data_IF_589044198475
#
_entry.id   IF_589044198475
#
_cell.length_a   1.000
_cell.length_b   1.000
_cell.length_c   1.000
_cell.angle_alpha   90.00
_cell.angle_beta   90.00
_cell.angle_gamma   90.00
#
_symmetry.space_group_name_H-M   'P 1'
#
loop_
_entity.id
_entity.type
_entity.pdbx_description
1 polymer ?
#
# COMPACT_ATOMS: atom_id res chain seq x y z
N UNK A 1 26.82 15.15 -12.03
CA UNK A 1 27.11 14.45 -11.74
C UNK A 1 26.95 14.29 -9.98
N UNK A 2 26.32 13.46 -9.19
CA UNK A 2 26.40 13.42 -7.60
C UNK A 2 27.49 12.37 -7.80
N UNK A 3 28.38 12.48 -6.61
CA UNK A 3 29.19 11.17 -6.46
C UNK A 3 29.37 10.81 -5.02
N UNK A 4 28.29 9.60 -4.58
CA UNK A 4 28.55 8.86 -3.65
C UNK A 4 28.85 8.17 -3.72
N UNK A 5 29.24 7.42 -2.71
CA UNK A 5 29.45 5.90 -2.52
C UNK A 5 28.78 4.97 -2.18
N UNK A 6 28.48 4.22 -2.57
CA UNK A 6 27.14 2.70 -2.36
C UNK A 6 27.58 2.76 -1.11
N UNK A 7 28.90 2.69 -0.02
CA UNK A 7 28.16 2.37 1.38
C UNK A 7 28.32 3.50 2.04
N UNK A 8 28.04 4.58 1.87
CA UNK A 8 27.25 5.41 2.09
C UNK A 8 25.47 5.67 1.82
N UNK A 9 25.08 5.14 0.97
CA UNK A 9 23.67 4.66 0.77
C UNK A 9 22.95 3.69 1.74
N UNK A 10 22.00 4.12 2.93
CA UNK A 10 20.87 3.48 3.32
C UNK A 10 19.65 3.52 2.39
N UNK A 11 19.20 2.27 2.18
CA UNK A 11 18.15 1.96 1.33
C UNK A 11 17.01 1.38 2.68
N UNK A 12 16.14 2.71 3.19
CA UNK A 12 15.31 2.12 3.74
C UNK A 12 13.57 1.57 3.37
N UNK A 13 13.87 0.51 4.12
CA UNK A 13 12.64 -0.53 3.98
C UNK A 13 11.23 -0.51 4.64
N UNK A 14 9.84 0.01 3.88
CA UNK A 14 9.00 -0.05 4.91
C UNK A 14 8.07 -0.60 4.71
N UNK A 15 7.79 -0.87 6.57
CA UNK A 15 6.89 -1.55 7.03
C UNK A 15 5.11 -1.59 7.66
N UNK A 16 4.62 0.00 6.42
CA UNK A 16 3.61 0.38 6.44
C UNK A 16 2.89 0.61 4.80
N UNK A 17 1.62 0.84 4.57
CA UNK A 17 1.05 1.17 3.69
C UNK A 17 0.31 2.21 3.30
N UNK A 18 0.44 2.97 2.38
CA UNK A 18 -1.06 4.04 1.90
C UNK A 18 -2.33 3.01 0.94
N UNK A 19 -3.35 3.80 1.27
CA UNK A 19 -4.73 3.44 0.66
C UNK A 19 -5.69 4.06 1.07
N UNK A 20 -6.78 3.94 -0.05
CA UNK A 20 -7.17 5.08 -0.56
C UNK A 20 -8.53 4.16 -0.83
N UNK A 21 -10.29 4.92 -1.05
CA UNK A 21 -11.68 4.62 -1.22
C UNK A 21 -11.48 4.64 -2.33
N UNK A 22 -11.21 3.39 -3.12
CA UNK A 22 -11.76 3.91 -4.97
C UNK A 22 -12.75 3.99 -4.71
N UNK A 23 -12.80 4.55 -6.64
CA UNK A 23 -13.97 5.78 -7.10
C UNK A 23 -15.26 4.31 -7.36
N UNK A 24 -14.31 3.20 -8.25
CA UNK A 24 -15.29 2.17 -8.92
C UNK A 24 -14.49 1.14 -8.74
N UNK A 25 -14.97 -0.08 -8.28
CA UNK A 25 -14.43 -1.59 -8.14
C UNK A 25 -13.82 -2.29 -10.24
N UNK A 26 -14.74 -1.44 -10.62
CA UNK A 26 -13.97 -1.54 -12.39
C UNK A 26 -12.75 -1.31 -12.59
N UNK A 27 -12.22 -0.45 -11.95
CA UNK A 27 -10.67 0.43 -12.00
C UNK A 27 -10.49 0.57 -10.76
N UNK A 28 -9.20 -0.60 -11.04
CA UNK A 28 -8.81 -0.89 -9.69
C UNK A 28 -6.76 -0.82 -9.65
N UNK A 29 -6.41 -0.31 -10.64
CA UNK A 29 -4.82 -0.53 -10.87
C UNK A 29 -4.38 1.03 -10.45
N UNK A 30 -3.26 0.54 -9.88
CA UNK A 30 -2.37 2.02 -9.11
C UNK A 30 -2.53 3.40 -10.90
N UNK A 31 -2.78 4.62 -10.06
CA UNK A 31 -2.97 5.25 -10.84
C UNK A 31 -4.62 5.63 -11.46
N UNK A 32 -6.21 4.24 -11.01
CA UNK A 32 -7.02 4.87 -11.33
C UNK A 32 -7.72 5.92 -10.48
N UNK A 33 -8.75 6.65 -10.15
CA UNK A 33 -9.26 7.59 -9.57
C UNK A 33 -9.44 7.04 -8.16
N UNK A 34 -9.73 7.66 -7.29
CA UNK A 34 -9.83 7.38 -5.81
C UNK A 34 -11.06 8.18 -5.47
N UNK A 35 -12.24 8.47 -4.51
CA UNK A 35 -13.06 8.85 -4.09
C UNK A 35 -12.22 9.64 -2.59
N UNK A 36 -11.91 9.09 -2.27
CA UNK A 36 -11.37 9.89 -1.17
C UNK A 36 -10.34 9.23 -0.36
N UNK A 37 -9.54 9.79 0.65
CA UNK A 37 -8.06 8.81 1.40
C UNK A 37 -8.94 7.84 2.41
N UNK A 38 -8.12 6.86 2.70
CA UNK A 38 -8.61 5.66 3.43
C UNK A 38 -8.91 5.97 4.93
N UNK A 39 -9.83 5.50 5.94
CA UNK A 39 -9.78 5.50 6.83
C UNK A 39 -8.75 5.53 7.80
N UNK A 40 -8.65 6.35 8.94
CA UNK A 40 -7.66 6.16 10.06
C UNK A 40 -7.28 4.34 10.47
N UNK A 41 -6.24 4.38 10.29
CA UNK A 41 -6.18 2.71 11.12
C UNK A 41 -6.17 2.65 12.61
N UNK A 42 -6.72 1.45 13.13
CA UNK A 42 -7.40 1.17 14.28
C UNK A 42 -6.05 1.62 15.35
N UNK A 43 -4.69 1.65 15.06
CA UNK A 43 -3.83 1.93 16.08
C UNK A 43 -2.98 2.94 15.90
N UNK A 44 -2.68 3.47 14.59
CA UNK A 44 -2.06 4.44 14.45
C UNK A 44 -2.69 5.83 14.50
N UNK A 45 -4.14 5.55 14.12
CA UNK A 45 -4.88 6.83 13.95
C UNK A 45 -4.33 7.99 12.98
N UNK A 46 -3.54 7.26 12.07
CA UNK A 46 -2.90 8.29 10.97
C UNK A 46 -3.83 7.94 9.29
N UNK A 47 -4.60 8.72 8.51
CA UNK A 47 -5.92 8.64 7.74
C UNK A 47 -4.60 7.54 6.73
N UNK A 48 -5.59 7.14 5.98
CA UNK A 48 -4.95 6.04 4.72
C UNK A 48 -3.52 5.50 5.38
N UNK A 49 -3.20 5.10 6.37
CA UNK A 49 -1.93 4.26 6.90
C UNK A 49 -2.61 2.98 7.36
N UNK A 50 -1.74 1.92 6.80
CA UNK A 50 -1.88 0.53 7.69
C UNK A 50 -0.24 -0.04 7.95
N UNK A 51 -0.24 -0.42 9.29
CA UNK A 51 1.41 -1.23 9.68
C UNK A 51 1.29 -2.78 8.53
N UNK A 52 1.89 -3.17 8.25
CA UNK A 52 2.18 -4.17 7.79
C UNK A 52 1.67 -5.63 8.51
N UNK A 53 1.43 -5.47 10.01
CA UNK A 53 0.53 -6.43 10.54
C UNK A 53 -0.48 -6.40 10.11
N UNK A 54 -1.59 -4.80 10.36
CA UNK A 54 -2.62 -4.89 9.77
C UNK A 54 -2.92 -5.40 8.69
N UNK A 55 -2.02 -5.30 7.59
CA UNK A 55 -2.15 -5.67 6.10
C UNK A 55 -2.19 -7.06 6.19
N UNK A 56 -1.53 -7.80 6.39
CA UNK A 56 -1.74 -9.21 6.77
C UNK A 56 -2.64 -9.77 7.50
N UNK A 57 -3.26 -9.56 9.01
CA UNK A 57 -4.71 -9.67 9.36
C UNK A 57 -5.55 -9.38 7.99
N UNK A 58 -5.44 -8.17 7.63
CA UNK A 58 -6.93 -7.49 6.57
C UNK A 58 -6.48 -8.72 5.26
N UNK A 59 -5.76 -9.31 4.81
CA UNK A 59 -5.43 -10.55 3.55
C UNK A 59 -5.75 -11.42 4.25
N UNK A 60 -5.51 -12.45 5.53
CA UNK A 60 -5.88 -13.29 6.11
C UNK A 60 -7.19 -13.65 6.20
N UNK A 61 -7.81 -12.83 6.72
CA UNK A 61 -9.37 -12.62 7.18
C UNK A 61 -10.57 -12.38 6.07
N UNK A 62 -10.04 -12.07 4.89
CA UNK A 62 -10.43 -11.56 3.99
C UNK A 62 -10.07 -12.48 2.51
N UNK A 63 -9.22 -13.07 2.84
CA UNK A 63 -8.85 -14.23 1.79
C UNK A 63 -8.77 -13.72 0.40
N UNK A 64 -7.54 -12.29 0.84
CA UNK A 64 -7.60 -11.39 -0.30
C UNK A 64 -6.36 -11.93 -1.28
N UNK A 65 -6.78 -11.70 -3.01
CA UNK A 65 -6.00 -12.24 -3.94
C UNK A 65 -5.18 -10.65 -3.96
N UNK A 66 -3.38 -11.50 -3.62
CA UNK A 66 -2.51 -10.40 -3.12
C UNK A 66 -1.87 -10.07 -5.09
N UNK A 67 -1.98 -9.20 -5.77
CA UNK A 67 -1.42 -8.42 -6.94
C UNK A 67 -0.05 -7.89 -7.43
N UNK A 68 0.44 -8.59 -7.88
CA UNK A 68 2.09 -7.98 -7.97
C UNK A 68 2.22 -6.89 -9.30
N UNK A 69 2.29 -5.85 -9.07
CA UNK A 69 2.95 -4.86 -9.88
C UNK A 69 4.45 -5.26 -10.41
N UNK A 70 4.51 -5.65 -11.47
CA UNK A 70 5.86 -5.94 -12.13
C UNK A 70 6.91 -5.13 -12.41
N UNK A 71 6.08 -3.67 -12.62
CA UNK A 71 7.09 -2.42 -13.44
C UNK A 71 7.39 -1.61 -11.97
N UNK A 72 6.64 -1.62 -10.90
CA UNK A 72 6.58 -0.83 -9.74
C UNK A 72 7.61 -1.85 -8.77
N UNK A 73 7.62 -3.11 -8.92
CA UNK A 73 8.37 -4.04 -8.19
C UNK A 73 7.35 -3.91 -7.23
N UNK A 74 6.14 -3.87 -6.70
CA UNK A 74 5.27 -3.74 -4.84
C UNK A 74 3.79 -4.92 -5.18
N UNK A 75 3.70 -5.51 -4.40
CA UNK A 75 3.02 -5.68 -4.20
C UNK A 75 1.28 -4.65 -3.57
N UNK A 76 -0.08 -5.07 -4.72
CA UNK A 76 -1.01 -3.86 -3.53
C UNK A 76 -2.51 -5.30 -3.93
N UNK A 77 -3.59 -4.48 -2.50
CA UNK A 77 -4.20 -5.30 -3.06
C UNK A 77 -5.63 -4.77 -2.89
N UNK A 78 -6.57 -5.30 -3.19
CA UNK A 78 -8.14 -4.73 -3.39
C UNK A 78 -8.98 -5.38 -2.26
N UNK A 79 -9.87 -5.03 -1.30
CA UNK A 79 -11.02 -5.70 -0.45
C UNK A 79 -12.33 -4.38 -0.21
N UNK A 80 -13.01 -4.95 0.19
CA UNK A 80 -14.09 -4.39 0.60
C UNK A 80 -15.02 -4.13 -0.50
N UNK A 81 -16.17 -4.87 -1.06
CA UNK A 81 -16.59 -4.60 -2.60
C UNK A 81 -17.86 -4.17 -1.46
#
# INVERSE_FOLDING_TARGET
QVRVNLSQIVLNTIFYSYFYIIFNFEYTSPGCPFTRPGDPGPYTNLISTLSFKKIIETINFNNIIIIWDETAAVNYIIWNN
#
